data_IF_714602382583
#
_entry.id   IF_714602382583
#
_cell.length_a   1.000
_cell.length_b   1.000
_cell.length_c   1.000
_cell.angle_alpha   90.00
_cell.angle_beta   90.00
_cell.angle_gamma   90.00
#
_symmetry.space_group_name_H-M   'P 1'
#
loop_
_entity.id
_entity.type
_entity.pdbx_description
1 polymer ?
#
# COMPACT_ATOMS: atom_id res chain seq x y z
N UNK A 1 7.83 2.45 -11.54
CA UNK A 1 7.48 3.65 -10.37
C UNK A 1 8.17 2.91 -8.92
N UNK A 2 8.70 3.69 -7.99
CA UNK A 2 9.24 2.85 -6.54
C UNK A 2 8.61 2.89 -5.75
N UNK A 3 8.21 1.70 -4.94
CA UNK A 3 8.19 1.60 -3.80
C UNK A 3 8.31 2.51 -2.68
N UNK A 4 7.14 2.50 -1.94
CA UNK A 4 7.75 3.50 -0.78
C UNK A 4 8.23 2.87 0.11
N UNK A 5 8.14 1.92 0.52
CA UNK A 5 8.54 0.84 1.71
C UNK A 5 9.92 0.57 1.60
N UNK A 6 9.63 -0.57 0.43
CA UNK A 6 11.15 -1.14 0.13
C UNK A 6 12.10 -0.52 -0.81
N UNK A 7 11.98 0.50 -1.52
CA UNK A 7 12.98 1.32 -2.22
C UNK A 7 13.16 0.56 -3.47
N UNK A 8 12.60 -0.03 -3.92
CA UNK A 8 13.12 -1.18 -5.22
C UNK A 8 11.93 -0.55 -6.37
N UNK A 9 12.91 -0.41 -7.60
CA UNK A 9 11.67 -0.50 -8.30
C UNK A 9 11.38 -1.07 -9.03
N UNK A 10 9.96 -0.90 -9.63
CA UNK A 10 8.79 -2.13 -10.13
C UNK A 10 8.10 -1.27 -11.03
N UNK A 11 7.94 -2.20 -12.24
CA UNK A 11 7.05 -1.79 -13.30
C UNK A 11 5.33 -1.91 -12.80
N UNK A 12 5.21 -2.69 -12.21
CA UNK A 12 3.89 -3.09 -11.15
C UNK A 12 3.55 -2.68 -9.80
N UNK A 13 2.84 -1.09 -9.59
CA UNK A 13 2.70 -0.79 -8.30
C UNK A 13 1.31 -0.37 -8.48
N UNK A 14 1.14 -0.68 -7.01
CA UNK A 14 -0.89 -0.58 -6.01
C UNK A 14 0.04 0.71 -5.46
N UNK A 15 -1.24 1.57 -5.92
CA UNK A 15 -1.19 2.94 -4.74
C UNK A 15 -2.24 2.23 -3.27
N UNK A 16 -1.68 3.29 -2.65
CA UNK A 16 -2.32 2.79 -0.79
C UNK A 16 -4.01 3.91 -0.80
N UNK A 17 -4.78 2.79 -0.63
CA UNK A 17 -5.97 3.37 -0.30
C UNK A 17 -6.03 4.61 0.90
N UNK A 18 -4.68 4.67 1.56
CA UNK A 18 -5.53 6.16 2.49
C UNK A 18 -4.47 6.91 2.30
N UNK A 19 -3.25 6.81 1.62
CA UNK A 19 -2.13 7.88 1.79
C UNK A 19 -1.40 8.08 0.17
N UNK A 20 -2.25 7.07 -0.72
CA UNK A 20 -2.05 7.35 -1.94
C UNK A 20 -0.51 6.79 -2.35
N UNK A 21 0.50 6.38 -1.32
CA UNK A 21 1.75 5.43 -2.02
C UNK A 21 1.87 4.87 -3.06
N UNK A 22 2.67 4.82 -3.70
CA UNK A 22 3.22 3.60 -4.53
C UNK A 22 3.52 2.02 -3.54
N UNK A 23 3.34 0.91 -4.23
CA UNK A 23 3.77 0.06 -3.16
C UNK A 23 3.73 -0.96 -4.57
N UNK A 24 5.08 -1.86 -3.99
CA UNK A 24 5.41 -3.19 -5.00
C UNK A 24 4.51 -4.67 -4.43
N UNK A 25 3.92 -5.42 -5.02
CA UNK A 25 3.20 -6.58 -4.88
C UNK A 25 3.84 -7.47 -3.75
N UNK A 26 5.06 -7.59 -3.34
CA UNK A 26 5.80 -7.72 -2.26
C UNK A 26 5.77 -7.39 -0.86
N UNK A 27 5.22 -5.59 -1.08
CA UNK A 27 5.04 -4.79 -0.03
C UNK A 27 3.45 -4.66 0.67
N UNK A 28 2.53 -4.63 -0.50
CA UNK A 28 1.10 -4.40 -0.54
C UNK A 28 0.70 -5.47 0.64
N UNK A 29 -0.26 -4.39 1.41
CA UNK A 29 -1.03 -5.49 2.39
C UNK A 29 -2.68 -5.19 1.76
N UNK A 30 -3.43 -6.45 1.96
CA UNK A 30 -4.57 -6.26 1.13
C UNK A 30 -5.45 -6.21 2.15
N UNK A 31 -6.66 -5.47 1.97
CA UNK A 31 -7.58 -5.47 2.77
C UNK A 31 -8.55 -6.21 3.35
N UNK A 32 -10.00 -6.00 3.68
CA UNK A 32 -10.66 -7.22 3.74
C UNK A 32 -12.07 -6.86 2.31
N UNK A 33 -12.06 -5.59 1.84
CA UNK A 33 -12.82 -5.53 0.79
C UNK A 33 -12.24 -4.78 -0.58
N UNK A 34 -11.02 -5.52 -0.76
CA UNK A 34 -9.81 -5.36 -1.70
C UNK A 34 -9.33 -4.43 -1.84
N UNK A 35 -8.98 -3.49 -0.77
CA UNK A 35 -7.98 -2.35 -0.55
C UNK A 35 -6.66 -3.08 -0.49
N UNK A 36 -5.97 -1.62 -0.92
CA UNK A 36 -4.24 -1.73 -0.82
C UNK A 36 -3.91 -1.10 0.33
N UNK A 37 -2.79 -1.44 1.10
CA UNK A 37 -2.09 -0.38 1.91
C UNK A 37 -0.59 -0.42 2.39
N UNK A 38 -0.07 0.48 2.11
CA UNK A 38 1.44 0.33 2.55
C UNK A 38 2.28 0.23 3.39
N UNK A 39 1.22 -0.11 4.66
CA UNK A 39 1.66 -0.71 5.89
C UNK A 39 -0.01 -0.78 6.91
N UNK A 40 0.21 -1.75 7.69
CA UNK A 40 -0.77 -1.81 9.07
C UNK A 40 -1.24 -0.51 9.19
N UNK A 41 -0.32 0.57 9.90
CA UNK A 41 -0.80 1.78 10.26
C UNK A 41 -1.92 2.51 9.62
N UNK A 42 -1.43 2.26 8.15
CA UNK A 42 -2.78 3.09 6.98
C UNK A 42 -3.85 1.99 6.97
N UNK A 43 -3.79 0.89 7.17
CA UNK A 43 -4.93 0.02 7.10
C UNK A 43 -6.00 0.12 8.51
N UNK A 44 -5.58 0.30 9.70
CA UNK A 44 -6.00 1.01 10.73
C UNK A 44 -6.61 2.01 11.03
N UNK A 45 -5.78 3.13 10.62
CA UNK A 45 -6.24 4.47 10.20
C UNK A 45 -7.39 4.33 9.30
N UNK A 46 -7.53 3.36 8.44
CA UNK A 46 -8.46 3.86 7.38
C UNK A 46 -9.37 3.12 7.49
N UNK A 47 -9.55 2.20 8.56
CA UNK A 47 -10.93 1.42 9.01
C UNK A 47 -11.45 2.12 10.53
N UNK A 48 -10.64 2.88 10.99
CA UNK A 48 -10.79 4.01 12.36
C UNK A 48 -11.84 5.29 12.19
N UNK A 49 -11.70 5.47 10.72
CA UNK A 49 -12.22 6.73 10.14
C UNK A 49 -13.41 6.02 9.04
#
# INVERSE_FOLDING_TARGET
>A
MRCIICEDWSDDTVECDFCDGSICEECIIDGENGESFCSSDCQTEFHMN
#
